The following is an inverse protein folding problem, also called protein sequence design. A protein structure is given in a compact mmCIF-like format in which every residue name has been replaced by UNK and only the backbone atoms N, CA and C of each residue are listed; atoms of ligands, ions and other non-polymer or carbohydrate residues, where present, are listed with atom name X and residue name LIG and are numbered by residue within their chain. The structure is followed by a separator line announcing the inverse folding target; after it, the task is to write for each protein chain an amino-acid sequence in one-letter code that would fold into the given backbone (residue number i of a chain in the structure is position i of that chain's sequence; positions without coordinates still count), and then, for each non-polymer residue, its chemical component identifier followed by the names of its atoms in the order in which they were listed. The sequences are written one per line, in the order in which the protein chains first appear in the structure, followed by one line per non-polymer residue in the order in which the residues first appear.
data_IF_853850650267
#
_entry.id   IF_853850650267
#
_cell.length_a   1.000
_cell.length_b   1.000
_cell.length_c   1.000
_cell.angle_alpha   90.00
_cell.angle_beta   90.00
_cell.angle_gamma   90.00
#
_symmetry.space_group_name_H-M   'P 1'
#
loop_
_entity.id
_entity.type
_entity.pdbx_description
1 polymer ?
#
# COMPACT_ATOMS: atom_id res chain seq x y z
N UNK A 1 21.53 3.60 43.50
CA UNK A 1 21.97 3.21 42.31
C UNK A 1 21.62 1.98 40.85
N UNK A 2 20.36 2.18 40.85
CA UNK A 2 19.59 0.73 40.61
C UNK A 2 19.35 1.51 38.51
N UNK A 3 18.98 3.04 38.68
CA UNK A 3 18.52 3.26 37.66
C UNK A 3 19.23 3.50 36.13
N UNK A 4 20.32 3.78 36.13
CA UNK A 4 21.60 3.94 35.49
C UNK A 4 22.23 2.50 34.56
N UNK A 5 21.86 1.24 35.26
CA UNK A 5 22.43 0.12 34.82
C UNK A 5 20.85 -0.56 33.69
N UNK A 6 19.86 -0.05 33.79
CA UNK A 6 18.88 -0.46 32.57
C UNK A 6 19.20 0.36 31.24
N UNK A 7 19.97 1.37 31.45
CA UNK A 7 19.93 2.15 30.20
C UNK A 7 20.71 1.78 29.06
N UNK A 8 21.72 1.36 29.86
CA UNK A 8 23.38 0.53 29.56
C UNK A 8 23.03 -0.26 28.43
N UNK A 9 22.24 -1.95 29.40
CA UNK A 9 21.90 -2.77 28.73
C UNK A 9 20.48 -2.61 27.15
N UNK A 10 19.87 -1.42 27.68
CA UNK A 10 19.41 -1.38 26.46
C UNK A 10 20.19 -0.48 25.52
N UNK A 11 21.51 -0.21 25.57
CA UNK A 11 21.85 0.46 24.58
C UNK A 11 22.50 -0.72 24.06
N UNK A 12 22.87 -1.25 24.54
CA UNK A 12 23.86 -2.68 24.14
C UNK A 12 23.21 -3.53 23.32
N UNK A 13 21.61 -4.16 23.47
CA UNK A 13 21.12 -5.38 22.62
C UNK A 13 20.48 -4.49 21.21
N UNK A 14 20.35 -2.82 21.09
CA UNK A 14 19.90 -2.11 20.06
C UNK A 14 21.29 -2.50 18.96
N UNK A 15 22.38 -2.11 19.60
CA UNK A 15 23.67 -2.20 18.91
C UNK A 15 23.98 -3.77 18.11
N UNK A 16 23.36 -4.32 18.80
CA UNK A 16 23.68 -5.86 18.34
C UNK A 16 23.38 -6.02 17.20
N UNK A 17 21.22 -5.80 17.01
CA UNK A 17 20.88 -6.38 16.28
C UNK A 17 21.10 -4.98 14.72
N UNK A 18 21.81 -4.18 15.02
CA UNK A 18 21.98 -3.45 13.78
C UNK A 18 23.32 -4.04 13.02
N UNK A 19 24.11 -5.01 13.86
CA UNK A 19 24.99 -5.91 13.34
C UNK A 19 25.22 -6.62 12.49
N UNK A 20 24.13 -7.30 12.65
CA UNK A 20 24.02 -8.83 11.31
C UNK A 20 22.85 -8.66 10.13
N UNK A 21 21.73 -7.91 9.76
CA UNK A 21 21.27 -7.86 8.70
C UNK A 21 21.47 -6.61 7.98
N UNK A 22 22.12 -6.06 7.17
CA UNK A 22 22.22 -5.31 6.07
C UNK A 22 21.57 -3.93 6.49
N UNK A 23 22.10 -3.27 7.39
CA UNK A 23 21.68 -2.38 7.97
C UNK A 23 22.25 -0.84 8.01
N UNK A 24 22.93 -0.48 6.84
CA UNK A 24 23.72 0.93 6.33
C UNK A 24 21.89 2.06 6.79
N UNK A 25 21.17 1.92 6.33
CA UNK A 25 20.17 3.06 6.19
C UNK A 25 18.76 2.87 7.43
N UNK A 26 18.82 1.96 8.23
CA UNK A 26 18.38 1.75 9.04
C UNK A 26 18.81 2.75 10.39
N UNK A 27 20.17 3.38 10.35
CA UNK A 27 21.02 3.81 11.15
C UNK A 27 20.91 5.35 11.06
N UNK A 28 20.04 5.74 10.09
CA UNK A 28 19.78 7.29 10.14
C UNK A 28 18.44 7.82 10.91
N UNK A 29 17.50 7.07 11.17
CA UNK A 29 16.11 7.49 11.47
C UNK A 29 16.48 7.36 12.94
N UNK A 30 16.05 8.56 13.08
CA UNK A 30 16.18 8.90 14.81
C UNK A 30 15.26 8.20 15.88
N UNK A 31 15.92 7.33 16.46
CA UNK A 31 15.46 6.83 17.87
C UNK A 31 13.91 7.16 18.61
N UNK A 32 14.48 8.35 18.92
CA UNK A 32 13.32 8.95 19.58
C UNK A 32 12.13 9.61 18.93
N UNK A 33 12.26 9.62 17.26
CA UNK A 33 11.23 9.54 16.60
C UNK A 33 10.27 8.01 16.52
N UNK A 34 10.71 6.99 16.61
CA UNK A 34 10.30 5.69 15.99
C UNK A 34 9.72 5.36 17.34
N UNK A 35 9.92 5.70 18.70
CA UNK A 35 9.52 5.48 19.65
C UNK A 35 8.06 5.85 19.84
N UNK A 36 7.70 7.15 18.36
CA UNK A 36 5.98 7.82 19.12
C UNK A 36 5.78 7.59 17.78
N UNK A 37 6.06 6.57 16.72
CA UNK A 37 5.29 6.49 15.54
C UNK A 37 4.08 5.69 15.39
N UNK A 38 2.92 6.51 15.40
CA UNK A 38 1.70 5.14 15.60
C UNK A 38 1.39 4.45 14.64
N UNK A 39 1.99 4.79 13.25
CA UNK A 39 1.64 3.80 12.07
C UNK A 39 2.79 3.85 10.74
N UNK A 40 3.08 2.62 10.27
CA UNK A 40 4.43 3.03 9.14
C UNK A 40 3.16 2.69 8.27
N UNK A 41 3.90 3.82 7.01
CA UNK A 41 3.06 3.62 5.64
C UNK A 41 3.84 2.95 4.96
N UNK A 42 4.00 2.19 4.07
CA UNK A 42 4.75 1.25 3.18
C UNK A 42 3.75 1.29 1.72
N UNK A 43 4.38 2.36 0.41
CA UNK A 43 3.92 2.76 -0.39
C UNK A 43 4.30 1.59 -1.50
N UNK A 44 3.22 1.32 -2.18
CA UNK A 44 3.21 0.54 -3.55
C UNK A 44 4.30 1.14 -4.83
N UNK A 45 4.92 -0.14 -5.56
CA UNK A 45 5.74 0.53 -6.73
C UNK A 45 5.31 -0.64 -8.07
N UNK A 46 4.27 -1.11 -7.91
CA UNK A 46 4.21 -1.79 -9.66
C UNK A 46 3.72 -3.00 -9.25
N UNK A 47 3.35 -4.04 -10.42
CA UNK A 47 2.12 -5.13 -10.11
C UNK A 47 3.56 -6.27 -9.59
N UNK A 48 2.82 -7.14 -8.53
CA UNK A 48 3.66 -8.06 -7.45
C UNK A 48 3.88 -9.19 -8.77
N UNK A 49 5.21 -9.94 -8.49
CA UNK A 49 5.16 -11.27 -9.21
C UNK A 49 5.03 -12.00 -9.20
N UNK A 50 4.55 -12.24 -7.95
CA UNK A 50 3.40 -13.43 -7.14
C UNK A 50 2.63 -12.82 -5.80
N UNK A 51 1.47 -13.68 -5.69
CA UNK A 51 0.98 -13.19 -4.55
C UNK A 51 1.46 -12.88 -3.22
N UNK A 52 2.30 -13.19 -3.13
CA UNK A 52 3.57 -13.07 -1.76
C UNK A 52 4.84 -12.91 -1.95
N UNK A 53 5.03 -11.80 -2.98
CA UNK A 53 6.21 -11.92 -3.81
C UNK A 53 6.18 -10.43 -3.98
N UNK A 54 6.95 -9.21 -3.74
CA UNK A 54 7.25 -8.09 -4.18
C UNK A 54 8.56 -7.60 -5.14
N UNK A 55 8.40 -6.55 -5.67
CA UNK A 55 9.38 -6.48 -7.00
C UNK A 55 10.21 -5.79 -5.65
N UNK A 56 11.84 -6.12 -6.24
CA UNK A 56 12.89 -5.91 -5.00
C UNK A 56 12.93 -4.81 -4.48
N UNK A 57 12.77 -3.27 -5.19
CA UNK A 57 12.80 -1.88 -4.62
C UNK A 57 11.72 -1.86 -3.51
N UNK A 58 10.47 -2.60 -3.76
CA UNK A 58 9.40 -2.54 -2.51
C UNK A 58 9.50 -3.65 -1.28
N UNK A 59 9.93 -4.38 -2.27
CA UNK A 59 10.62 -5.77 -0.61
C UNK A 59 11.72 -5.09 -0.02
N UNK A 60 12.18 -3.76 -0.37
CA UNK A 60 13.23 -3.13 0.21
C UNK A 60 12.08 -2.51 1.29
N UNK A 61 11.14 -2.23 1.17
CA UNK A 61 10.71 -0.95 1.84
C UNK A 61 9.78 -2.34 2.66
N UNK A 62 9.24 -3.04 2.56
CA UNK A 62 8.63 -4.18 3.51
C UNK A 62 9.86 -4.89 4.62
N UNK A 63 11.07 -5.02 4.18
CA UNK A 63 12.09 -5.57 5.40
C UNK A 63 12.59 -4.57 6.06
N UNK A 64 12.55 -3.23 5.55
CA UNK A 64 12.44 -1.96 6.57
C UNK A 64 11.23 -1.58 7.62
N UNK A 65 10.42 -1.69 7.10
CA UNK A 65 9.01 -1.32 7.96
C UNK A 65 9.05 -2.79 8.66
N UNK A 66 9.09 -3.93 8.63
CA UNK A 66 9.60 -5.20 9.59
C UNK A 66 10.57 -5.24 10.08
N UNK A 67 11.93 -4.45 9.85
CA UNK A 67 13.19 -4.48 11.05
C UNK A 67 12.77 -3.25 11.84
N UNK A 68 12.06 -2.18 11.52
CA UNK A 68 11.04 -1.34 12.62
C UNK A 68 10.56 -1.64 13.52
N UNK A 69 9.29 -2.32 12.72
CA UNK A 69 8.52 -2.69 13.64
C UNK A 69 8.81 -3.71 15.04
N UNK A 70 9.73 -4.78 14.65
CA UNK A 70 10.40 -5.17 15.21
C UNK A 70 11.47 -4.65 16.49
N UNK A 71 11.98 -4.09 16.00
CA UNK A 71 13.17 -2.97 16.82
C UNK A 71 12.13 -2.06 17.96
N UNK A 72 11.05 -1.27 17.55
CA UNK A 72 10.17 -0.94 17.86
C UNK A 72 9.40 -1.21 19.26
N UNK A 73 9.75 -0.71 20.47
CA UNK A 73 9.53 -0.32 21.80
C UNK A 73 7.70 -0.71 22.20
N UNK A 74 7.22 0.12 21.76
CA UNK A 74 5.70 0.15 21.23
C UNK A 74 5.57 -0.12 19.50
N UNK A 75 4.68 -1.70 19.38
CA UNK A 75 4.69 -1.96 18.29
C UNK A 75 3.59 -1.15 17.48
N UNK A 76 4.37 -0.27 16.88
CA UNK A 76 3.67 0.70 15.48
C UNK A 76 2.56 -0.40 14.47
N UNK A 77 1.13 -0.05 13.99
CA UNK A 77 0.99 -0.09 12.67
C UNK A 77 1.18 -0.71 11.44
N UNK A 78 1.10 -1.12 10.55
CA UNK A 78 1.77 -1.01 9.49
C UNK A 78 0.54 -1.21 8.24
N UNK A 79 0.51 -0.05 7.59
CA UNK A 79 -0.84 0.14 6.64
C UNK A 79 0.58 -0.33 5.09
N UNK A 80 0.28 -1.19 4.47
CA UNK A 80 0.22 -1.70 3.40
C UNK A 80 -0.41 -0.46 2.56
N UNK A 81 -0.36 -0.07 0.85
CA UNK A 81 -0.58 0.90 0.68
C UNK A 81 -0.71 0.64 -1.24
N UNK A 82 -1.85 0.89 -2.21
CA UNK A 82 -1.70 0.74 -3.50
C UNK A 82 -2.74 -0.85 -3.68
N UNK A 83 -3.68 -0.61 -4.50
CA UNK A 83 -4.26 -0.98 -5.15
C UNK A 83 -3.16 -1.98 -6.32
N UNK A 84 -2.98 -1.55 -7.54
CA UNK A 84 -2.14 -1.32 -8.00
C UNK A 84 -1.53 -0.47 -8.81
N UNK A 85 -0.79 -0.57 -10.15
CA UNK A 85 -0.60 0.17 -10.85
C UNK A 85 -1.29 0.45 -12.27
N UNK A 86 -1.58 1.51 -12.90
CA UNK A 86 -2.18 2.24 -13.87
C UNK A 86 -1.21 1.54 -15.09
N UNK A 87 -0.10 1.41 -15.02
CA UNK A 87 0.74 1.07 -15.69
C UNK A 87 0.67 -0.35 -17.01
N UNK A 88 0.59 -1.72 -16.08
CA UNK A 88 0.62 -2.66 -16.02
C UNK A 88 -0.30 -3.69 -15.63
N UNK A 89 -0.85 -4.24 -16.36
CA UNK A 89 -1.93 -5.85 -16.14
C UNK A 89 -1.66 -5.71 -14.72
N UNK A 90 -2.92 -6.10 -13.49
CA UNK A 90 -2.79 -6.29 -12.41
C UNK A 90 -2.82 -8.01 -12.26
N UNK A 91 -1.68 -8.30 -11.58
CA UNK A 91 -1.43 -9.93 -11.29
C UNK A 91 -3.32 -10.75 -10.73
N UNK A 92 -3.26 -11.27 -11.39
CA UNK A 92 -4.20 -12.56 -10.71
C UNK A 92 -4.20 -13.64 -10.34
N UNK A 93 -4.76 -14.00 -9.48
CA UNK A 93 -4.63 -15.52 -8.52
C UNK A 93 -5.07 -17.05 -9.22
N UNK A 94 -5.14 -17.71 -8.90
CA UNK A 94 -5.19 -19.04 -9.38
C UNK A 94 -6.65 -19.11 -9.62
N UNK A 95 -7.57 -18.56 -9.00
CA UNK A 95 -9.07 -17.73 -9.23
C UNK A 95 -9.38 -17.08 -10.51
N UNK A 96 -8.42 -16.35 -10.72
CA UNK A 96 -8.88 -14.63 -11.29
C UNK A 96 -8.92 -13.99 -10.88
N UNK A 97 -8.89 -14.25 -9.39
CA UNK A 97 -9.58 -12.41 -8.49
C UNK A 97 -7.64 -11.37 -8.51
N UNK A 98 -8.04 -10.37 -8.44
CA UNK A 98 -7.18 -9.36 -8.09
C UNK A 98 -6.33 -9.22 -7.08
N UNK A 99 -4.60 -9.53 -7.22
CA UNK A 99 -3.74 -9.64 -6.15
C UNK A 99 -3.64 -8.07 -6.09
N UNK A 100 -3.59 -7.18 -4.99
CA UNK A 100 -3.25 -6.17 -5.02
C UNK A 100 -1.90 -5.88 -4.32
N UNK A 101 -1.21 -5.00 -4.82
CA UNK A 101 -0.31 -4.77 -4.23
C UNK A 101 0.16 -4.09 -2.74
N UNK A 102 -0.49 -3.85 -1.91
CA UNK A 102 -1.16 -3.49 -0.85
C UNK A 102 -1.12 -5.37 0.01
N UNK A 103 -1.33 -6.41 -0.58
CA UNK A 103 -1.96 -7.45 -0.07
C UNK A 103 -0.45 -8.86 -0.44
N UNK A 104 0.01 -7.94 -1.28
CA UNK A 104 1.34 -8.22 -1.40
C UNK A 104 2.31 -8.27 -0.73
N UNK A 105 2.33 -7.09 -0.93
CA UNK A 105 3.47 -6.22 0.60
C UNK A 105 3.23 -6.57 1.66
N UNK A 106 1.70 -6.73 2.55
CA UNK A 106 1.38 -7.14 3.72
C UNK A 106 1.75 -9.06 3.94
N UNK A 107 1.72 -9.60 2.70
CA UNK A 107 2.55 -11.03 2.73
C UNK A 107 3.71 -10.94 3.25
N UNK A 108 4.42 -10.30 2.43
CA UNK A 108 5.69 -10.27 2.49
C UNK A 108 6.34 -9.68 4.10
N UNK A 109 5.46 -8.67 4.55
CA UNK A 109 6.07 -8.10 5.92
C UNK A 109 5.44 -9.28 7.10
N UNK A 110 4.32 -9.94 6.95
CA UNK A 110 3.80 -10.90 7.71
C UNK A 110 5.06 -12.39 7.62
N UNK A 111 5.44 -12.52 6.68
CA UNK A 111 6.56 -13.22 6.38
C UNK A 111 7.81 -13.59 7.01
N UNK A 112 8.15 -12.10 7.12
CA UNK A 112 9.01 -11.23 7.87
C UNK A 112 9.11 -11.71 9.57
N UNK A 113 8.17 -12.09 10.04
CA UNK A 113 7.39 -12.46 11.41
C UNK A 113 7.11 -11.16 11.90
N UNK A 114 6.68 -10.19 10.97
CA UNK A 114 5.29 -9.18 11.88
C UNK A 114 3.84 -9.77 12.21
N UNK A 115 3.49 -9.34 13.45
CA UNK A 115 2.53 -9.75 13.90
C UNK A 115 0.92 -9.34 12.95
N UNK A 116 0.57 -10.39 12.39
CA UNK A 116 -1.05 -10.08 11.20
C UNK A 116 -1.61 -9.09 11.86
N UNK A 117 -2.38 -9.27 12.98
CA UNK A 117 -3.31 -8.32 13.72
C UNK A 117 -2.22 -6.48 14.00
N UNK A 118 -1.13 -6.38 13.54
CA UNK A 118 -0.75 -5.34 13.62
C UNK A 118 -0.28 -4.96 11.46
N UNK A 119 -0.74 -5.17 10.74
CA UNK A 119 -0.81 -5.50 9.53
C UNK A 119 -1.94 -4.90 8.99
N UNK A 120 -2.26 -3.96 7.87
CA UNK A 120 -3.39 -3.45 7.29
C UNK A 120 -3.19 -3.31 6.02
N UNK A 121 -4.32 -3.33 5.32
CA UNK A 121 -4.44 -3.19 3.36
C UNK A 121 -5.26 -1.90 2.73
N UNK A 122 -4.08 -1.38 2.31
CA UNK A 122 -5.36 -0.61 2.00
C UNK A 122 -5.27 -0.53 0.21
N UNK A 123 -6.87 -1.16 -0.26
CA UNK A 123 -7.15 -1.66 -1.93
C UNK A 123 -7.65 -0.71 -2.89
N UNK A 124 -7.64 0.91 -2.79
CA UNK A 124 -8.14 1.87 -3.53
C UNK A 124 -7.35 2.20 -4.40
N UNK A 125 -6.33 3.24 -4.05
CA UNK A 125 -5.29 3.76 -4.49
C UNK A 125 -4.38 3.02 -5.64
N UNK A 126 -4.43 4.21 -6.54
CA UNK A 126 -3.60 3.77 -7.87
C UNK A 126 -2.02 4.15 -7.97
N UNK A 127 -1.97 4.93 -7.28
CA UNK A 127 -0.85 6.69 -7.24
C UNK A 127 -0.70 6.89 -6.28
N UNK A 128 0.37 7.64 -6.31
CA UNK A 128 0.73 8.22 -5.11
C UNK A 128 0.06 9.09 -4.31
N UNK A 129 -1.26 10.21 -5.12
CA UNK A 129 -2.26 10.83 -4.51
C UNK A 129 -2.94 10.29 -4.10
N UNK A 130 -3.87 9.38 -4.84
CA UNK A 130 -4.29 8.31 -3.69
C UNK A 130 -3.87 7.71 -2.55
N UNK A 131 -2.58 6.84 -2.72
CA UNK A 131 -2.22 6.60 -1.59
C UNK A 131 -2.16 7.21 -0.17
N UNK A 132 -2.05 8.80 -0.50
CA UNK A 132 -1.95 9.83 0.35
C UNK A 132 -2.99 9.62 1.43
N UNK A 133 -4.92 10.22 -0.20
CA UNK A 133 -5.80 10.72 0.03
C UNK A 133 -6.09 9.42 1.04
N UNK A 134 -6.55 8.02 0.44
CA UNK A 134 -7.03 7.11 1.06
C UNK A 134 -6.56 6.59 2.63
N UNK A 135 -5.01 6.60 2.48
CA UNK A 135 -4.35 6.34 3.85
C UNK A 135 -5.14 7.25 4.73
N UNK A 136 -5.12 8.38 4.51
CA UNK A 136 -5.24 9.97 5.36
C UNK A 136 -7.29 9.52 5.63
N UNK A 137 -8.01 9.20 4.87
CA UNK A 137 -9.44 9.25 5.31
C UNK A 137 -9.88 8.25 5.62
N UNK A 138 -9.29 6.80 5.07
CA UNK A 138 -10.03 5.97 5.35
C UNK A 138 -9.39 4.73 6.82
N UNK A 139 -8.27 5.29 6.89
CA UNK A 139 -7.34 4.48 7.71
C UNK A 139 -6.57 5.68 9.39
N UNK A 140 -6.05 6.46 8.90
CA UNK A 140 -5.47 6.89 9.60
C UNK A 140 -6.62 8.49 10.71
N UNK A 141 -7.01 8.85 9.87
CA UNK A 141 -8.18 9.77 10.45
C UNK A 141 -8.87 8.89 11.73
N UNK A 142 -9.52 7.83 11.12
CA UNK A 142 -10.52 6.73 12.09
C UNK A 142 -9.85 5.91 12.79
N UNK A 143 -8.75 5.69 12.55
CA UNK A 143 -8.20 5.23 13.73
C UNK A 143 -7.11 5.94 14.72
N UNK A 144 -7.00 7.45 14.45
CA UNK A 144 -6.47 8.33 15.16
C UNK A 144 -4.73 8.44 15.24
N UNK A 145 -4.53 7.86 13.85
CA UNK A 145 -2.90 7.68 13.93
C UNK A 145 -2.29 8.96 13.57
N UNK A 146 -1.70 9.53 14.15
CA UNK A 146 -1.32 10.82 13.93
C UNK A 146 0.39 10.95 13.99
N UNK A 147 1.31 10.34 14.37
CA UNK A 147 2.89 10.04 13.98
C UNK A 147 3.10 8.89 12.77
N UNK A 148 3.35 9.62 11.77
CA UNK A 148 3.46 8.31 10.77
C UNK A 148 4.79 8.34 10.13
N UNK A 149 5.26 7.36 10.16
CA UNK A 149 6.11 6.98 9.23
C UNK A 149 6.04 6.73 7.75
N UNK A 150 6.44 7.46 6.67
CA UNK A 150 5.97 6.67 4.95
C UNK A 150 7.27 6.76 4.51
N UNK A 151 7.25 5.08 3.89
CA UNK A 151 8.60 4.03 3.95
C UNK A 151 8.06 4.49 2.01
N UNK A 152 8.79 5.12 1.38
CA UNK A 152 9.20 4.78 -0.11
C UNK A 152 10.51 4.62 -0.41
N UNK A 153 10.54 4.07 -2.10
CA UNK A 153 12.17 4.31 -2.84
C UNK A 153 12.78 5.83 -2.70
N UNK A 154 14.31 5.47 -2.45
CA UNK A 154 14.83 7.21 -2.59
C UNK A 154 14.59 7.85 -3.78
N UNK A 155 14.29 6.78 -4.96
CA UNK A 155 14.09 7.61 -6.45
C UNK A 155 12.99 8.08 -6.57
N UNK A 156 11.69 8.11 -5.42
CA UNK A 156 10.17 8.75 -5.38
C UNK A 156 10.41 9.17 -3.76
N UNK A 157 11.32 9.54 -3.21
CA UNK A 157 10.80 10.09 -2.09
C UNK A 157 10.58 11.58 -1.95
N UNK A 158 11.45 12.27 -3.50
CA UNK A 158 11.18 13.63 -3.48
C UNK A 158 9.54 14.06 -3.25
N UNK A 159 8.66 13.33 -4.05
CA UNK A 159 7.24 13.38 -5.17
C UNK A 159 6.21 12.82 -4.15
N UNK A 160 7.22 11.62 -3.19
CA UNK A 160 6.27 11.37 -2.06
C UNK A 160 5.73 12.37 -0.74
N UNK A 161 6.93 12.73 -0.26
CA UNK A 161 6.91 14.06 0.35
C UNK A 161 6.29 15.27 -0.07
N UNK A 162 6.05 15.57 -1.05
CA UNK A 162 5.24 16.67 -1.73
C UNK A 162 3.83 16.45 -2.01
N UNK A 163 3.60 15.23 -2.02
CA UNK A 163 2.32 14.87 -2.10
C UNK A 163 1.95 14.47 -0.55
N UNK A 164 2.80 13.71 -0.16
CA UNK A 164 1.64 13.31 1.33
C UNK A 164 1.77 14.60 2.33
N UNK A 165 2.43 15.73 2.39
CA UNK A 165 2.45 16.75 2.92
C UNK A 165 1.66 17.79 2.66
N UNK A 166 1.09 17.99 1.24
CA UNK A 166 0.15 18.22 1.04
C UNK A 166 -1.18 17.93 1.27
N UNK A 167 -1.33 16.31 0.82
CA UNK A 167 -2.45 15.21 1.03
C UNK A 167 -3.09 15.61 2.50
N UNK A 168 -2.24 15.49 3.45
CA UNK A 168 -2.62 15.73 4.73
C UNK A 168 -2.37 16.35 5.48
N UNK A 169 -1.75 17.53 4.79
CA UNK A 169 -1.93 19.05 5.70
C UNK A 169 -3.02 19.75 5.38
N UNK A 170 -3.84 19.20 4.14
CA UNK A 170 -5.01 19.99 3.53
C UNK A 170 -5.97 19.85 4.53
N UNK A 171 -6.63 20.64 5.17
CA UNK A 171 -7.86 21.29 6.14
C UNK A 171 -8.80 20.07 5.56
N UNK A 172 -9.38 19.90 6.60
CA UNK A 172 -10.59 18.74 7.05
C UNK A 172 -10.92 18.89 8.67
N UNK A 173 -12.27 17.91 8.75
CA UNK A 173 -12.87 17.75 9.75
C UNK A 173 -12.39 17.03 10.86
N UNK A 174 -11.11 17.00 11.08
CA UNK A 174 -10.52 16.22 12.17
C UNK A 174 -10.23 16.70 13.42
N UNK A 175 -11.07 15.78 14.48
CA UNK A 175 -11.32 16.09 15.77
C UNK A 175 -9.74 16.18 16.77
N UNK A 176 -8.91 15.33 15.79
CA UNK A 176 -7.92 15.27 16.47
C UNK A 176 -6.22 15.45 16.22
N UNK A 177 -6.38 17.09 15.71
CA UNK A 177 -4.92 17.52 16.07
C UNK A 177 -4.19 17.38 14.78
N UNK A 178 -3.06 17.98 14.22
CA UNK A 178 -2.02 17.81 13.29
C UNK A 178 -1.67 17.03 13.18
N UNK A 179 -1.53 16.13 11.61
CA UNK A 179 -0.45 14.74 11.39
C UNK A 179 1.20 15.56 11.37
N UNK A 180 1.88 14.32 11.70
CA UNK A 180 3.53 14.65 12.25
C UNK A 180 4.03 13.63 11.07
N UNK A 181 4.35 13.33 9.56
CA UNK A 181 4.98 12.96 8.80
C UNK A 181 6.35 12.87 8.98
N UNK A 182 7.55 11.83 9.25
CA UNK A 182 8.23 11.60 8.36
C UNK A 182 8.58 10.44 7.63
N UNK A 183 9.63 10.39 7.06
CA UNK A 183 10.14 9.51 5.80
C UNK A 183 11.42 9.17 5.43
N UNK A 184 11.25 7.61 4.76
CA UNK A 184 12.16 7.14 5.35
C UNK A 184 12.55 6.27 3.60
N UNK A 185 13.45 6.79 3.03
CA UNK A 185 13.97 6.16 1.71
C UNK A 185 14.56 4.82 1.99
N UNK A 186 14.30 3.81 1.07
CA UNK A 186 14.70 2.99 1.14
C UNK A 186 16.02 2.43 -0.50
N UNK A 187 16.89 1.82 -0.41
CA UNK A 187 17.59 1.63 -1.60
C UNK A 187 16.74 1.13 -2.79
N UNK A 188 17.32 1.35 -4.17
CA UNK A 188 16.62 0.84 -5.34
C UNK A 188 17.20 0.26 -5.98
N UNK A 189 16.74 -1.15 -4.94
CA UNK A 189 17.68 -2.22 -5.48
C UNK A 189 16.66 -3.15 -6.52
N UNK A 190 17.26 -3.64 -7.18
CA UNK A 190 16.78 -4.56 -8.43
C UNK A 190 16.44 -3.55 -10.01
N UNK A 191 16.64 -1.85 -9.72
CA UNK A 191 16.60 -1.25 -10.66
C UNK A 191 18.50 -1.04 -11.17
N UNK A 192 18.29 -0.90 -12.52
CA UNK A 192 19.92 -0.48 -13.61
C UNK A 192 19.49 0.96 -12.77
N UNK A 193 21.21 1.51 -13.57
CA UNK A 193 21.40 3.33 -13.15
C UNK A 193 20.21 3.85 -14.12
N UNK A 194 20.40 2.94 -15.21
CA UNK A 194 19.22 3.52 -16.63
C UNK A 194 18.00 4.18 -16.09
N UNK A 195 17.64 3.31 -15.44
CA UNK A 195 16.07 3.12 -15.07
C UNK A 195 15.76 4.32 -13.58
N UNK A 196 16.97 3.84 -12.83
CA UNK A 196 16.98 5.11 -11.70
C UNK A 196 17.25 6.38 -12.16
N UNK A 197 18.04 6.15 -13.53
CA UNK A 197 17.88 7.95 -13.82
C UNK A 197 16.33 8.42 -14.30
N UNK A 198 16.22 7.27 -15.37
CA UNK A 198 14.86 8.12 -16.10
C UNK A 198 13.48 8.19 -15.04
N UNK A 199 13.76 6.91 -13.75
CA UNK A 199 12.15 7.13 -12.65
C UNK A 199 12.87 8.84 -12.54
N UNK A 200 13.60 9.19 -11.49
CA UNK A 200 14.09 10.12 -11.14
C UNK A 200 13.77 11.61 -11.88
N UNK A 201 14.20 11.81 -12.99
CA UNK A 201 13.41 12.89 -14.13
C UNK A 201 12.21 12.71 -14.76
N UNK A 202 11.17 11.98 -14.32
CA UNK A 202 9.66 11.32 -14.37
C UNK A 202 9.75 12.38 -12.90
N UNK A 203 9.82 12.08 -11.59
CA UNK A 203 9.76 12.12 -10.55
C UNK A 203 9.62 13.66 -10.45
N UNK A 204 10.59 14.29 -10.86
CA UNK A 204 11.13 15.62 -10.67
C UNK A 204 10.14 16.53 -11.68
N UNK A 205 9.69 16.03 -12.62
CA UNK A 205 8.60 16.65 -13.43
C UNK A 205 7.01 16.92 -12.53
N UNK A 206 7.02 15.93 -12.34
CA UNK A 206 5.69 15.43 -11.11
C UNK A 206 5.85 16.12 -10.27
N UNK A 207 6.95 15.99 -9.28
CA UNK A 207 6.85 16.73 -8.39
C UNK A 207 6.62 18.59 -8.47
N UNK A 208 7.16 19.21 -9.78
CA UNK A 208 6.96 20.28 -9.92
C UNK A 208 5.04 20.59 -9.92
N UNK A 209 4.46 20.00 -10.67
CA UNK A 209 3.54 19.53 -11.38
C UNK A 209 2.56 19.71 -10.05
N UNK A 210 2.68 18.67 -8.86
CA UNK A 210 2.14 19.10 -7.70
C UNK A 210 2.39 20.39 -7.01
N UNK A 211 3.39 21.02 -7.10
CA UNK A 211 4.03 21.59 -6.35
C UNK A 211 3.44 23.58 -6.71
N UNK A 212 3.26 23.17 -8.21
CA UNK A 212 2.83 24.12 -8.74
C UNK A 212 1.36 24.44 -9.47
N UNK A 213 0.76 23.16 -9.16
CA UNK A 213 -0.68 23.22 -9.51
C UNK A 213 -1.41 22.45 -8.52
N UNK A 214 -0.99 21.54 -8.48
CA UNK A 214 -2.30 20.77 -7.55
C UNK A 214 -2.51 21.16 -5.97
N UNK A 215 -1.31 21.08 -5.26
CA UNK A 215 -1.57 21.86 -4.32
C UNK A 215 -1.76 23.14 -3.71
N UNK A 216 -1.55 24.31 -4.61
CA UNK A 216 -2.52 25.24 -3.95
C UNK A 216 -3.58 25.28 -4.87
N UNK A 217 -4.46 24.80 -5.68
CA UNK A 217 -5.59 24.46 -5.99
C UNK A 217 -6.53 23.59 -5.25
N UNK A 218 -5.83 22.93 -4.02
CA UNK A 218 -6.89 21.59 -3.67
C UNK A 218 -6.29 21.75 -2.09
N UNK A 219 -6.38 22.94 -1.19
CA UNK A 219 -5.93 23.03 -0.19
C UNK A 219 -7.14 22.46 1.18
N UNK A 220 -8.34 22.19 0.76
CA UNK A 220 -8.91 21.38 1.53
C UNK A 220 -9.17 19.63 1.20
N UNK A 221 -9.43 18.56 2.19
CA UNK A 221 -9.51 17.27 1.92
C UNK A 221 -10.76 17.29 1.14
N UNK A 222 -12.05 17.83 1.52
CA UNK A 222 -13.10 18.12 0.10
C UNK A 222 -12.81 18.22 -1.44
N UNK A 223 -11.90 19.22 -1.74
CA UNK A 223 -10.93 19.41 -2.85
C UNK A 223 -10.42 18.89 -3.21
N UNK A 224 -9.63 17.64 -2.53
CA UNK A 224 -8.78 17.14 -3.68
C UNK A 224 -9.79 15.64 -3.95
N UNK A 225 -10.70 15.04 -2.53
CA UNK A 225 -12.13 14.20 -3.21
C UNK A 225 -12.53 14.66 -3.99
N UNK A 226 -12.66 15.79 -4.89
CA UNK A 226 -13.44 16.21 -5.94
C UNK A 226 -12.37 16.08 -6.90
N UNK A 227 -11.23 16.97 -6.90
CA UNK A 227 -10.48 16.73 -7.59
C UNK A 227 -9.72 15.30 -8.18
N UNK A 228 -9.55 14.16 -7.34
CA UNK A 228 -9.79 12.56 -7.45
C UNK A 228 -10.62 12.17 -8.46
N UNK A 229 -12.19 12.68 -7.52
CA UNK A 229 -13.08 11.75 -8.49
C UNK A 229 -14.38 12.53 -9.51
N UNK A 230 -13.30 13.44 -9.96
CA UNK A 230 -14.00 14.15 -11.13
C UNK A 230 -12.91 14.52 -12.41
N UNK A 231 -11.51 14.76 -11.85
CA UNK A 231 -10.88 15.39 -12.73
C UNK A 231 -9.90 13.83 -12.68
N UNK A 232 -9.08 13.06 -11.88
CA UNK A 232 -8.44 12.88 -11.90
C UNK A 232 -8.49 11.10 -12.86
N UNK A 233 -7.75 10.66 -13.84
CA UNK A 233 -8.09 9.96 -14.74
C UNK A 233 -8.05 8.54 -14.15
N UNK A 234 -7.73 7.74 -13.22
CA UNK A 234 -7.54 6.96 -11.96
C UNK A 234 -8.98 6.77 -11.22
N UNK A 235 -9.66 7.43 -11.24
CA UNK A 235 -10.59 7.83 -10.19
C UNK A 235 -11.96 8.52 -10.50
N UNK A 236 -11.54 9.35 -11.52
CA UNK A 236 -13.12 9.33 -12.36
C UNK A 236 -13.57 8.70 -13.06
N UNK A 237 -14.79 9.27 -13.24
CA UNK A 237 -15.46 7.70 -13.85
C UNK A 237 -15.14 7.86 -15.56
N UNK A 238 -15.18 9.33 -15.55
CA UNK A 238 -14.75 9.65 -17.41
C UNK A 238 -13.17 9.18 -17.46
N UNK A 239 -12.63 9.21 -16.86
CA UNK A 239 -11.19 8.76 -16.79
C UNK A 239 -11.34 6.82 -17.29
N UNK A 240 -12.04 6.55 -15.81
CA UNK A 240 -11.82 4.77 -15.74
C UNK A 240 -12.61 4.06 -16.77
N UNK A 241 -14.13 5.08 -17.32
CA UNK A 241 -14.88 4.13 -18.71
C UNK A 241 -13.85 4.75 -19.66
N UNK A 242 -12.96 5.62 -20.14
CA UNK A 242 -11.71 5.83 -21.03
C UNK A 242 -10.43 5.08 -21.09
N UNK A 243 -10.45 4.13 -19.80
CA UNK A 243 -9.43 3.57 -19.86
C UNK A 243 -10.29 2.08 -20.08
N UNK A 244 -11.27 1.71 -19.63
CA UNK A 244 -11.40 0.56 -20.21
C UNK A 244 -11.90 0.21 -21.55
N UNK A 245 -12.09 1.41 -22.05
CA UNK A 245 -12.79 1.36 -23.91
C UNK A 245 -10.61 0.83 -24.15
N UNK A 246 -10.13 1.70 -23.75
CA UNK A 246 -8.42 0.91 -24.88
C UNK A 246 -8.26 -0.04 -24.60
N UNK A 247 -8.45 -0.94 -25.75
CA UNK A 247 -7.65 -2.49 -26.15
C UNK A 247 -6.43 -1.86 -25.67
N UNK A 248 -5.93 -3.14 -25.54
CA UNK A 248 -4.39 -3.26 -24.93
C UNK A 248 -3.38 -2.89 -25.95
N UNK A 249 -2.72 -1.79 -26.65
CA UNK A 249 -2.28 -1.53 -27.99
C UNK A 249 -1.25 -0.92 -27.20
N UNK A 250 0.04 -1.49 -27.32
CA UNK A 250 1.43 -0.90 -26.86
C UNK A 250 2.14 0.27 -27.61
N UNK A 251 2.20 1.28 -26.92
CA UNK A 251 3.20 1.93 -27.41
C UNK A 251 4.84 1.95 -27.28
N UNK A 252 5.56 1.92 -28.16
CA UNK A 252 6.87 1.34 -27.88
C UNK A 252 7.91 2.74 -27.61
N UNK A 253 7.82 3.42 -26.59
CA UNK A 253 8.48 4.61 -26.01
C UNK A 253 8.07 3.66 -24.55
N UNK A 254 7.15 2.88 -24.19
CA UNK A 254 6.75 2.86 -22.64
C UNK A 254 7.51 1.58 -22.23
N UNK A 255 8.71 0.77 -22.83
CA UNK A 255 8.99 -0.70 -22.45
C UNK A 255 9.85 -0.24 -21.00
N UNK A 256 11.19 0.44 -20.89
CA UNK A 256 12.12 0.35 -19.63
C UNK A 256 10.98 1.18 -18.37
N UNK A 257 10.33 2.25 -19.14
CA UNK A 257 9.05 2.27 -17.92
C UNK A 257 8.53 1.90 -17.21
N UNK A 258 7.62 0.69 -18.08
CA UNK A 258 6.32 -0.29 -17.74
C UNK A 258 7.39 -1.43 -17.28
N UNK A 259 8.88 -1.83 -17.79
CA UNK A 259 9.24 -3.15 -17.44
C UNK A 259 9.59 -2.70 -15.70
N UNK A 260 9.87 -1.15 -15.50
CA UNK A 260 9.87 -0.86 -14.01
C UNK A 260 8.89 -0.99 -12.59
N UNK A 261 7.44 -1.02 -13.94
CA UNK A 261 6.30 -1.36 -12.50
C UNK A 261 6.01 -3.18 -13.04
N UNK A 262 7.03 -3.84 -13.44
CA UNK A 262 6.87 -5.23 -13.54
C UNK A 262 6.57 -5.80 -15.03
N UNK A 263 6.46 -4.65 -16.02
CA UNK A 263 6.22 -5.30 -17.46
C UNK A 263 7.24 -6.15 -18.10
N UNK A 264 6.58 -7.40 -18.85
CA UNK A 264 7.20 -7.69 -19.55
C UNK A 264 8.24 -9.05 -18.77
N UNK A 265 8.07 -9.30 -17.53
CA UNK A 265 8.87 -10.15 -16.61
C UNK A 265 8.07 -11.45 -16.85
N UNK A 266 8.27 -12.66 -17.59
CA UNK A 266 7.41 -13.77 -17.15
C UNK A 266 6.45 -13.90 -16.59
N UNK A 267 4.97 -13.59 -16.43
CA UNK A 267 4.38 -13.89 -14.86
C UNK A 267 4.60 -15.94 -15.09
N UNK A 268 4.81 -16.65 -13.85
CA UNK A 268 4.46 -17.66 -13.76
C UNK A 268 2.67 -18.18 -14.30
N UNK A 269 3.35 -19.22 -15.44
CA UNK A 269 1.73 -19.42 -15.39
C UNK A 269 1.13 -19.92 -14.69
N UNK A 270 0.21 -19.92 -14.41
CA UNK A 270 -0.53 -19.99 -13.16
C UNK A 270 -1.38 -21.25 -13.54
N UNK A 271 -0.09 -22.48 -12.85
CA UNK A 271 -0.64 -23.74 -12.64
C UNK A 271 -1.70 -24.06 -12.26
N UNK A 272 -2.74 -23.81 -13.40
CA UNK A 272 -4.17 -24.49 -13.81
C UNK A 272 -3.91 -25.98 -13.96
N UNK A 273 -3.82 -27.11 -12.50
CA UNK A 273 -4.43 -28.22 -12.87
C UNK A 273 -5.32 -28.19 -13.24
N UNK A 274 -5.59 -28.80 -14.55
CA UNK A 274 -6.89 -29.14 -14.94
C UNK A 274 -7.28 -30.23 -13.98
N UNK A 275 -8.06 -30.36 -13.19
CA UNK A 275 -8.82 -31.69 -12.55
C UNK A 275 -8.86 -32.50 -13.56
N UNK A 276 -8.67 -33.64 -13.71
CA UNK A 276 -8.72 -34.87 -14.39
C UNK A 276 -10.61 -34.82 -14.23
N UNK A 277 -10.53 -35.06 -15.62
CA UNK A 277 -12.34 -35.21 -15.78
C UNK A 277 -12.59 -35.75 -15.27
N UNK A 278 -13.91 -35.80 -14.42
CA UNK A 278 -14.97 -36.42 -13.68
C UNK A 278 -15.49 -37.62 -14.39
N UNK A 279 -15.80 -38.71 -14.49
CA UNK A 279 -16.20 -39.41 -15.99
C UNK A 279 -17.90 -38.83 -15.38
N UNK A 280 -18.39 -39.33 -16.39
CA UNK A 280 -20.07 -39.12 -16.29
C UNK A 280 -20.48 -40.93 -15.48
N UNK A 281 -20.91 -40.96 -14.22
CA UNK A 281 -21.03 -41.99 -14.02
C UNK A 281 -21.63 -41.81 -12.09
N UNK A 282 -22.55 -40.98 -11.93
CA UNK A 282 -22.44 -41.11 -10.33
C UNK A 282 -23.74 -40.03 -10.06
N UNK A 283 -25.30 -40.75 -9.64
CA UNK A 283 -26.13 -40.35 -9.47
C UNK A 283 -26.28 -39.42 -8.43
N UNK A 284 -27.27 -38.18 -9.13
CA UNK A 284 -27.44 -36.94 -8.34
C UNK A 284 -28.35 -37.07 -7.22
N UNK A 285 -27.50 -36.45 -6.01
CA UNK A 285 -28.61 -36.75 -4.61
C UNK A 285 -29.57 -35.52 -5.09
N UNK A 286 -30.81 -36.36 -4.75
CA UNK A 286 -31.59 -35.28 -4.64
C UNK A 286 -31.91 -33.86 -4.15
N UNK A 287 -32.16 -32.61 -5.03
CA UNK A 287 -31.92 -31.46 -4.61
C UNK A 287 -33.60 -31.33 -3.10
N UNK A 288 -33.10 -30.87 -2.04
CA UNK A 288 -34.07 -30.26 -1.27
C UNK A 288 -35.11 -29.38 -1.78
N UNK A 289 -36.31 -29.88 -1.58
CA UNK A 289 -36.95 -28.98 -1.87
C UNK A 289 -37.92 -28.29 -1.25
N UNK A 290 -37.31 -26.64 -1.12
CA UNK A 290 -37.16 -25.59 -0.67
C UNK A 290 -39.19 -26.06 -0.37
N UNK A 291 -39.95 -25.46 1.17
CA UNK A 291 -41.23 -25.50 0.66
C UNK A 291 -41.80 -24.40 0.48
N UNK A 292 -43.08 -24.24 0.19
CA UNK A 292 -43.84 -22.65 0.00
C UNK A 292 -43.53 -21.90 0.76
N UNK A 293 -43.26 -20.87 0.84
CA UNK A 293 -43.43 -19.63 1.93
C UNK A 293 -45.23 -18.99 2.35
N UNK A 294 -45.52 -19.69 2.59
CA UNK A 294 -46.83 -19.36 3.74
C UNK A 294 -46.33 -18.08 4.10
N UNK A 295 -47.53 -17.11 4.00
CA UNK A 295 -47.30 -15.79 4.73
C UNK A 295 -47.25 -15.41 6.39
N UNK A 296 -46.26 -15.63 6.81
CA UNK A 296 -45.76 -15.16 7.68
C UNK A 296 -46.30 -14.05 8.59
N UNK A 297 -47.15 -13.49 9.02
CA UNK A 297 -47.30 -12.16 9.97
C UNK A 297 -46.69 -11.39 10.39
N UNK A 298 -46.15 -9.88 10.22
CA UNK A 298 -45.18 -8.98 11.04
C UNK A 298 -45.12 -9.16 12.49
N UNK A 299 -44.75 -10.41 13.63
CA UNK A 299 -44.21 -9.68 14.16
C UNK A 299 -42.84 -10.81 14.83
N UNK A 300 -41.62 -10.37 14.54
CA UNK A 300 -40.75 -10.99 15.14
C UNK A 300 -39.08 -10.74 14.39
N UNK A 301 -38.37 -9.10 14.32
CA UNK A 301 -37.30 -8.85 13.53
C UNK A 301 -36.78 -7.81 14.51
N UNK A 302 -36.33 -8.19 15.62
CA UNK A 302 -35.68 -7.34 16.26
C UNK A 302 -34.32 -7.12 15.88
N UNK A 303 -33.93 -6.26 14.86
CA UNK A 303 -33.04 -5.69 14.69
C UNK A 303 -33.86 -3.80 14.65
N UNK A 304 -33.05 -3.75 15.87
CA UNK A 304 -32.47 -2.23 16.41
C UNK A 304 -32.00 -1.62 15.73
N UNK A 305 -32.01 -0.90 14.29
CA UNK A 305 -31.39 0.28 13.98
C UNK A 305 -31.05 1.52 14.66
N UNK A 306 -30.16 1.83 15.96
CA UNK A 306 -29.93 3.02 17.10
C UNK A 306 -29.86 4.04 16.12
N UNK A 307 -30.79 5.26 15.54
CA UNK A 307 -30.02 6.74 15.55
C UNK A 307 -28.99 6.89 16.55
#
# INVERSE_FOLDING_TARGET
MGCIMGALRRATVIAAVLLHTTSATILSFDEAKLLRVDAILVLGGGAPPAPDAQLPFVAARCKAAAALWKAAAKKPKILTLSAGTAHVPQLLDARGSVVFEATASAAVIINEGVNSADVFVETTSFDTIGNAFYSRNDHCSLAGWRRLLVITSEFHLARTKAIFDWVYGAAGAEPSGAYELSYLGTEDTGLTPAEVSARKAREDASTRNVVSSLEPGYRKLASVREFLTTRHDLYSAKGLVARAARRAGGGEGAAAWAASYGGGRPQPASAVKTTPAVSPGAATPAKPVCPPCEAATPAACGYSFLT
#
